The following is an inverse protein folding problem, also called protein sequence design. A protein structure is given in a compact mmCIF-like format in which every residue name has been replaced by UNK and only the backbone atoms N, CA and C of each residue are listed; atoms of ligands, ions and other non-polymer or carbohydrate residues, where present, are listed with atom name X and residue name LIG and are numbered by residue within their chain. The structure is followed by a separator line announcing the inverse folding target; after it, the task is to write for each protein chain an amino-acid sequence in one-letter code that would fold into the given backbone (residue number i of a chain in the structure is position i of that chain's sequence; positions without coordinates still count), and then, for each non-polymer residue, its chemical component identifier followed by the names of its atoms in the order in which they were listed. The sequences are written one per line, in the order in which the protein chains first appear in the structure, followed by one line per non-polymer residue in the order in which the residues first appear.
data_IF_211213183711
#
_entry.id   IF_211213183711
#
_cell.length_a   1.000
_cell.length_b   1.000
_cell.length_c   1.000
_cell.angle_alpha   90.00
_cell.angle_beta   90.00
_cell.angle_gamma   90.00
#
_symmetry.space_group_name_H-M   'P 1'
#
loop_
_entity.id
_entity.type
_entity.pdbx_description
1 polymer ?
#
# COMPACT_ATOMS: atom_id res chain seq x y z
N UNK A 1 -58.46 -15.28 10.92
CA UNK A 1 -57.65 -15.67 10.65
C UNK A 1 -56.88 -15.05 9.10
N UNK A 2 -55.82 -13.88 9.80
CA UNK A 2 -55.55 -12.99 8.52
C UNK A 2 -54.27 -13.49 8.93
N UNK A 3 -53.87 -13.86 7.23
CA UNK A 3 -52.59 -14.20 6.43
C UNK A 3 -51.54 -13.08 6.65
N UNK A 4 -50.72 -13.04 7.77
CA UNK A 4 -49.22 -11.92 7.70
C UNK A 4 -48.79 -12.13 6.03
N UNK A 5 -49.04 -11.70 5.27
CA UNK A 5 -47.71 -11.63 4.12
C UNK A 5 -46.58 -11.07 4.23
N UNK A 6 -45.66 -11.56 4.91
CA UNK A 6 -44.33 -11.75 4.69
C UNK A 6 -43.46 -10.71 3.44
N UNK A 7 -43.52 -9.74 3.09
CA UNK A 7 -42.95 -8.89 2.26
C UNK A 7 -41.46 -9.40 2.40
N UNK A 8 -41.11 -10.23 1.25
CA UNK A 8 -39.62 -10.78 1.48
C UNK A 8 -38.73 -9.58 0.69
N UNK A 9 -38.17 -8.98 1.83
CA UNK A 9 -37.34 -8.09 1.46
C UNK A 9 -36.14 -8.88 0.30
N UNK A 10 -35.89 -8.02 -1.11
CA UNK A 10 -35.13 -8.01 -2.26
C UNK A 10 -33.67 -8.19 -1.47
N UNK A 11 -33.15 -9.22 -1.48
CA UNK A 11 -31.68 -9.41 -0.71
C UNK A 11 -30.86 -7.88 -1.05
N UNK A 12 -30.01 -7.30 -0.26
CA UNK A 12 -29.14 -6.29 -0.62
C UNK A 12 -28.37 -6.78 -1.45
N UNK A 13 -28.42 -5.59 -2.78
CA UNK A 13 -27.24 -5.89 -4.28
C UNK A 13 -26.23 -6.16 -3.78
N UNK A 14 -25.37 -7.15 -4.29
CA UNK A 14 -24.26 -7.67 -3.99
C UNK A 14 -23.25 -6.74 -3.00
N UNK A 15 -23.60 -6.90 -1.85
CA UNK A 15 -22.24 -6.00 -1.11
C UNK A 15 -20.70 -6.22 -1.96
N UNK A 16 -20.48 -4.85 -2.21
CA UNK A 16 -18.91 -4.68 -2.95
C UNK A 16 -18.33 -5.26 -1.78
N UNK A 17 -17.78 -7.12 -2.31
CA UNK A 17 -17.22 -7.58 -1.37
C UNK A 17 -15.47 -6.85 -1.82
N UNK A 18 -15.53 -6.76 -0.38
CA UNK A 18 -13.85 -5.63 -0.41
C UNK A 18 -13.10 -6.76 -0.25
N UNK A 19 -12.54 -6.90 -1.78
CA UNK A 19 -11.69 -7.66 -1.73
C UNK A 19 -9.86 -7.33 -1.06
N UNK A 20 -9.37 -8.18 -0.10
CA UNK A 20 -8.62 -7.55 0.67
C UNK A 20 -7.24 -7.69 -0.65
N UNK A 21 -6.10 -6.58 -0.39
CA UNK A 21 -4.61 -6.29 -1.22
C UNK A 21 -4.09 -7.63 -0.12
N UNK A 22 -3.64 -8.76 -1.10
CA UNK A 22 -2.23 -9.32 -0.26
C UNK A 22 -1.28 -8.63 0.64
N UNK A 23 -1.03 -9.44 1.28
CA UNK A 23 0.64 -9.22 1.98
C UNK A 23 1.98 -8.11 1.50
N UNK A 24 2.21 -9.81 -0.01
CA UNK A 24 2.76 -9.10 -0.96
C UNK A 24 2.00 -8.93 -2.39
N UNK A 25 2.22 -8.05 -3.02
CA UNK A 25 2.04 -7.10 -4.14
C UNK A 25 2.98 -8.03 -5.11
N UNK A 26 3.70 -7.88 -4.78
CA UNK A 26 4.85 -9.07 -5.94
C UNK A 26 3.71 -10.45 -6.68
N UNK A 27 2.89 -10.98 -5.98
CA UNK A 27 2.32 -12.30 -5.78
C UNK A 27 1.60 -11.76 -7.56
N UNK A 28 1.05 -10.07 -7.21
CA UNK A 28 -0.05 -9.90 -8.42
C UNK A 28 0.73 -9.27 -9.88
N UNK A 29 1.90 -8.80 -9.38
CA UNK A 29 1.95 -7.41 -10.41
C UNK A 29 4.10 -8.38 -11.26
N UNK A 30 4.11 -8.69 -10.06
CA UNK A 30 5.93 -9.19 -10.41
C UNK A 30 6.68 -7.57 -10.01
N UNK A 31 8.24 -7.67 -10.55
CA UNK A 31 9.03 -6.74 -9.48
C UNK A 31 8.60 -5.35 -10.68
N UNK A 32 8.53 -5.31 -11.69
CA UNK A 32 9.08 -3.81 -12.64
C UNK A 32 7.74 -3.21 -12.31
N UNK A 33 6.52 -3.95 -12.48
CA UNK A 33 5.29 -3.33 -12.47
C UNK A 33 5.04 -2.77 -10.63
N UNK A 34 5.75 -3.33 -10.22
CA UNK A 34 5.57 -2.82 -8.45
C UNK A 34 6.51 -1.55 -8.13
N UNK A 35 7.22 -1.92 -8.63
CA UNK A 35 8.56 -0.46 -8.76
C UNK A 35 8.21 0.47 -9.73
N UNK A 36 7.74 0.48 -10.80
CA UNK A 36 6.65 1.59 -11.42
C UNK A 36 5.62 2.15 -10.45
N UNK A 37 4.83 1.13 -10.00
CA UNK A 37 3.25 2.34 -9.16
C UNK A 37 4.47 2.64 -7.73
N UNK A 38 5.55 2.24 -7.16
CA UNK A 38 6.06 2.82 -6.35
C UNK A 38 6.36 4.14 -6.72
N UNK A 39 7.57 3.73 -7.72
CA UNK A 39 8.12 5.87 -8.25
C UNK A 39 6.89 6.78 -8.17
N UNK A 40 5.62 6.49 -8.79
CA UNK A 40 4.90 6.89 -9.34
C UNK A 40 3.53 7.22 -7.92
N UNK A 41 3.52 6.75 -6.84
CA UNK A 41 3.18 7.20 -5.68
C UNK A 41 4.66 7.88 -4.77
N UNK A 42 5.31 7.88 -4.95
CA UNK A 42 6.88 8.35 -4.78
C UNK A 42 6.38 9.88 -5.31
N UNK A 43 6.30 9.92 -6.11
CA UNK A 43 6.19 11.16 -6.97
C UNK A 43 5.04 12.13 -6.88
N UNK A 44 4.13 11.76 -6.05
CA UNK A 44 3.03 12.39 -5.70
C UNK A 44 3.58 13.05 -4.59
N UNK A 45 4.08 12.88 -3.64
CA UNK A 45 4.55 13.33 -1.93
C UNK A 45 6.03 14.02 -2.50
N UNK A 46 5.48 15.18 -1.63
CA UNK A 46 6.58 16.43 -1.39
C UNK A 46 7.20 16.06 0.07
N UNK A 47 8.40 15.36 -0.01
CA UNK A 47 9.49 15.44 1.55
C UNK A 47 9.88 16.35 1.98
N UNK A 48 9.53 17.44 1.47
CA UNK A 48 9.89 18.75 1.83
C UNK A 48 11.66 18.84 1.56
N UNK A 49 12.74 19.86 2.14
CA UNK A 49 13.65 20.03 2.25
C UNK A 49 14.69 19.09 3.36
N UNK A 50 13.93 18.50 4.43
CA UNK A 50 14.24 18.38 5.70
C UNK A 50 14.66 16.95 5.56
N UNK A 51 14.86 16.12 4.18
CA UNK A 51 15.40 14.94 4.01
C UNK A 51 16.21 14.86 3.22
N UNK A 52 16.97 15.90 2.43
CA UNK A 52 18.55 15.43 1.84
C UNK A 52 18.32 15.00 0.67
N UNK A 53 19.27 14.88 0.06
CA UNK A 53 18.85 14.07 -1.62
C UNK A 53 18.83 13.04 -1.98
N UNK A 54 19.12 12.31 -0.46
CA UNK A 54 18.62 10.51 -0.82
C UNK A 54 17.18 10.32 -0.25
N UNK A 55 16.43 11.43 0.65
CA UNK A 55 14.84 11.06 0.70
C UNK A 55 13.84 10.56 -0.23
N UNK A 56 13.70 10.94 -1.33
CA UNK A 56 13.11 10.14 -2.33
C UNK A 56 13.58 8.80 -2.48
N UNK A 57 14.71 8.21 -2.57
CA UNK A 57 14.99 7.13 -2.75
C UNK A 57 15.02 6.19 -1.61
N UNK A 58 15.22 6.78 -0.38
CA UNK A 58 14.78 5.73 0.91
C UNK A 58 13.17 5.75 1.53
N UNK A 59 12.86 6.74 0.51
CA UNK A 59 11.23 6.39 0.89
C UNK A 59 10.49 5.70 -0.43
N UNK A 60 11.49 5.30 -1.81
CA UNK A 60 11.01 4.32 -2.34
C UNK A 60 11.49 3.02 -2.36
N UNK A 61 12.48 2.59 -1.42
CA UNK A 61 12.77 1.80 -0.62
C UNK A 61 12.09 1.02 0.61
N UNK A 62 11.55 2.10 1.34
CA UNK A 62 10.62 1.60 2.33
C UNK A 62 9.92 0.94 1.89
N UNK A 63 8.47 1.99 1.21
CA UNK A 63 7.39 1.59 0.18
C UNK A 63 7.03 0.72 -0.18
N UNK A 64 8.34 0.12 -1.42
CA UNK A 64 8.45 -0.91 -1.98
C UNK A 64 8.39 -2.28 -1.14
N UNK A 65 9.13 -2.09 -0.09
CA UNK A 65 9.06 -3.34 0.94
C UNK A 65 8.33 -3.55 1.67
N UNK A 66 7.21 -2.16 2.14
CA UNK A 66 6.03 -2.45 2.76
C UNK A 66 5.26 -3.18 1.77
N UNK A 67 5.12 -2.81 0.26
CA UNK A 67 4.24 -3.36 -0.33
C UNK A 67 4.15 -4.69 -0.69
N UNK A 68 5.22 -5.31 -0.30
CA UNK A 68 5.99 -6.89 -0.11
C UNK A 68 6.20 -7.70 1.03
N UNK A 69 5.27 -6.90 2.05
CA UNK A 69 5.52 -7.15 3.53
C UNK A 69 6.56 -7.27 4.19
N UNK A 70 7.75 -6.59 3.50
CA UNK A 70 9.29 -6.40 4.09
C UNK A 70 9.35 -5.25 5.08
N UNK A 71 8.90 -5.35 6.76
CA UNK A 71 8.42 -4.19 7.14
C UNK A 71 9.51 -3.58 8.79
N UNK A 72 10.21 -4.87 9.03
CA UNK A 72 11.43 -4.48 9.88
C UNK A 72 12.22 -3.59 9.39
N UNK A 73 13.12 -2.45 10.45
CA UNK A 73 13.65 -1.98 9.87
C UNK A 73 15.31 -2.89 8.97
N UNK A 74 15.60 -3.58 10.08
CA UNK A 74 16.88 -4.33 10.28
C UNK A 74 16.38 -5.57 9.00
N UNK A 75 14.80 -6.08 8.36
CA UNK A 75 15.07 -6.67 7.68
C UNK A 75 15.05 -5.85 6.14
N UNK A 76 14.75 -4.71 6.06
CA UNK A 76 15.06 -4.00 4.99
C UNK A 76 16.13 -3.67 4.81
N UNK A 77 17.06 -3.51 5.25
CA UNK A 77 18.34 -3.46 5.43
C UNK A 77 18.94 -4.47 4.98
N UNK A 78 18.83 -5.65 5.65
CA UNK A 78 19.25 -7.53 5.31
C UNK A 78 19.03 -7.79 4.23
N UNK A 79 18.12 -7.20 3.28
CA UNK A 79 17.08 -7.34 2.02
C UNK A 79 18.00 -6.34 0.57
N UNK A 80 17.80 -4.66 1.44
CA UNK A 80 18.88 -4.30 0.79
C UNK A 80 20.19 -4.53 0.50
N UNK A 81 21.14 -4.93 1.53
CA UNK A 81 22.56 -5.89 1.35
C UNK A 81 22.68 -6.99 0.59
N UNK A 82 21.04 -7.77 0.46
CA UNK A 82 21.50 -9.10 -0.60
C UNK A 82 21.13 -9.35 -1.63
N UNK A 83 19.92 -8.47 -1.91
CA UNK A 83 18.99 -7.63 -3.38
C UNK A 83 19.39 -6.57 -4.38
N UNK A 84 20.30 -6.93 -5.08
CA UNK A 84 20.89 -5.71 -5.99
C UNK A 84 19.96 -4.70 -6.22
N UNK A 85 18.64 -5.47 -6.54
CA UNK A 85 17.30 -4.33 -7.10
C UNK A 85 16.81 -3.50 -5.74
N UNK A 86 16.65 -4.03 -4.74
CA UNK A 86 16.84 -3.28 -3.52
C UNK A 86 17.80 -2.13 -3.35
N UNK A 87 18.72 -2.53 -3.42
CA UNK A 87 20.33 -1.74 -3.16
C UNK A 87 19.94 -0.56 -3.93
N UNK A 88 19.08 -0.74 -5.39
CA UNK A 88 19.59 0.19 -6.54
C UNK A 88 17.73 1.55 -6.17
N UNK A 89 17.05 0.61 -5.57
CA UNK A 89 15.44 1.42 -5.13
C UNK A 89 16.04 2.51 -4.09
N UNK A 90 16.99 1.96 -3.47
CA UNK A 90 17.79 2.81 -2.09
C UNK A 90 18.79 4.00 -2.24
N UNK A 91 18.92 4.09 -3.50
CA UNK A 91 20.39 5.19 -4.24
C UNK A 91 21.47 4.31 -4.45
N UNK A 92 21.34 3.06 -5.11
CA UNK A 92 22.82 1.80 -4.86
C UNK A 92 23.24 2.10 -3.67
N UNK A 93 22.76 2.56 -2.63
CA UNK A 93 23.51 2.09 -0.82
C UNK A 93 22.90 1.20 -0.12
N UNK A 94 22.93 0.40 0.31
CA UNK A 94 22.06 -0.19 1.62
C UNK A 94 21.75 0.57 3.06
N UNK A 95 21.12 1.51 2.89
CA UNK A 95 20.98 1.97 4.09
C UNK A 95 21.29 1.16 5.39
N UNK A 96 21.65 1.31 6.79
CA UNK A 96 21.36 0.80 8.01
C UNK A 96 20.10 0.72 8.65
N UNK A 97 19.74 0.06 9.18
CA UNK A 97 18.76 0.02 9.83
C UNK A 97 17.85 1.17 10.79
N UNK A 98 19.02 1.87 11.42
CA UNK A 98 19.17 3.10 11.96
C UNK A 98 18.49 4.20 11.45
N UNK A 99 19.13 4.32 9.91
CA UNK A 99 18.63 5.23 9.43
C UNK A 99 16.96 4.86 8.85
N UNK A 100 16.70 3.85 8.72
CA UNK A 100 15.73 3.49 8.13
C UNK A 100 14.60 4.08 9.15
N UNK A 101 14.92 3.53 10.31
CA UNK A 101 13.80 4.00 11.80
C UNK A 101 14.10 5.31 11.82
N UNK A 102 15.00 6.21 11.54
CA UNK A 102 14.70 7.46 11.95
C UNK A 102 14.32 8.13 11.00
N UNK A 103 14.49 7.92 9.54
CA UNK A 103 13.66 8.30 8.15
C UNK A 103 12.24 7.87 8.72
N UNK A 104 11.40 6.70 8.78
CA UNK A 104 10.21 6.06 9.19
C UNK A 104 9.45 7.48 10.37
N UNK A 105 9.98 7.75 11.06
CA UNK A 105 9.72 8.45 12.25
C UNK A 105 9.47 9.85 11.97
N UNK A 106 10.62 10.59 11.40
CA UNK A 106 11.02 11.64 10.99
C UNK A 106 9.32 12.19 9.67
N UNK A 107 8.98 11.08 8.87
CA UNK A 107 8.89 11.13 7.43
C UNK A 107 7.69 10.59 7.48
N UNK A 108 6.77 10.09 8.08
CA UNK A 108 5.71 9.24 9.07
C UNK A 108 4.81 9.69 7.85
N UNK A 109 4.35 10.57 7.74
CA UNK A 109 3.03 11.43 6.79
C UNK A 109 2.79 10.85 5.85
N UNK A 110 4.35 11.52 5.14
CA UNK A 110 5.11 10.75 3.72
C UNK A 110 5.03 9.25 3.26
N UNK A 111 5.41 8.56 4.74
CA UNK A 111 5.21 6.77 4.47
C UNK A 111 4.17 6.69 4.46
N UNK A 112 2.81 7.22 4.66
CA UNK A 112 1.50 6.35 4.77
C UNK A 112 0.71 7.34 3.74
N UNK A 113 1.03 8.54 3.00
CA UNK A 113 0.46 9.23 1.97
C UNK A 113 1.43 7.72 0.49
N UNK A 114 2.33 8.24 0.41
CA UNK A 114 3.12 6.94 -0.66
C UNK A 114 2.33 5.33 -0.27
N UNK A 115 2.55 5.16 0.41
CA UNK A 115 1.54 3.57 0.85
C UNK A 115 0.30 3.49 0.29
N UNK A 116 -0.28 4.51 1.08
CA UNK A 116 -1.72 4.73 0.68
C UNK A 116 -2.27 4.84 -1.24
N UNK A 117 -1.15 5.93 -1.44
CA UNK A 117 -1.69 6.38 -3.19
C UNK A 117 -0.61 4.69 -3.59
N UNK A 118 0.43 3.88 -3.16
CA UNK A 118 0.23 2.90 -3.95
C UNK A 118 -0.54 1.41 -3.93
N UNK A 119 -1.05 1.16 -2.87
CA UNK A 119 -1.85 0.07 -2.58
C UNK A 119 -3.33 0.99 -3.45
N UNK A 120 -3.97 2.37 -3.33
CA UNK A 120 -5.17 2.34 -4.15
C UNK A 120 -4.75 2.42 -5.71
N UNK A 121 -3.68 2.58 -6.21
CA UNK A 121 -3.41 1.91 -7.52
C UNK A 121 -3.09 1.04 -7.44
N UNK A 122 -2.58 0.26 -6.96
CA UNK A 122 -2.56 -1.62 -7.34
C UNK A 122 -3.77 -1.90 -7.09
N UNK A 123 -4.68 -1.62 -6.11
CA UNK A 123 -6.42 -1.86 -5.93
C UNK A 123 -6.72 -1.83 -7.20
N UNK A 124 -6.77 -0.70 -8.02
CA UNK A 124 -7.24 -0.34 -8.96
C UNK A 124 -7.04 -0.90 -10.19
N UNK A 125 -5.30 -0.86 -10.47
CA UNK A 125 -5.52 -1.61 -11.53
C UNK A 125 -5.64 -3.32 -12.03
N UNK A 126 -5.75 -3.90 -10.33
CA UNK A 126 -6.05 -5.35 -10.22
C UNK A 126 -7.69 -5.30 -10.20
N UNK A 127 -8.42 -4.21 -9.79
CA UNK A 127 -9.76 -4.72 -10.07
C UNK A 127 -10.58 -3.37 -10.66
N UNK A 128 -10.23 -2.52 -10.73
CA UNK A 128 -10.41 -1.40 -12.10
C UNK A 128 -10.71 -1.89 -13.66
N UNK A 129 -9.68 -2.76 -13.56
CA UNK A 129 -9.65 -3.65 -15.18
C UNK A 129 -11.24 -4.39 -15.52
N UNK A 130 -11.62 -5.70 -13.84
CA UNK A 130 -12.47 -6.39 -13.82
C UNK A 130 -14.15 -5.38 -13.47
N UNK A 131 -13.63 -3.75 -12.74
CA UNK A 131 -15.19 -3.20 -13.25
C UNK A 131 -14.89 -2.85 -14.34
N UNK A 132 -14.49 -2.33 -15.12
CA UNK A 132 -14.64 -1.62 -16.43
C UNK A 132 -15.15 -2.87 -17.55
N UNK A 133 -14.98 -4.19 -17.35
CA UNK A 133 -15.66 -5.39 -18.14
C UNK A 133 -17.15 -5.88 -17.06
N UNK A 134 -17.21 -5.04 -15.85
CA UNK A 134 -18.65 -5.59 -15.17
C UNK A 134 -19.67 -3.59 -15.30
N UNK A 135 -18.95 -3.11 -16.30
CA UNK A 135 -19.64 -1.30 -16.35
C UNK A 135 -20.38 -1.58 -17.33
N UNK A 136 -20.76 -2.42 -18.30
CA UNK A 136 -21.89 -2.00 -19.56
C UNK A 136 -23.15 -2.42 -18.79
N UNK A 137 -24.30 -1.48 -18.86
CA UNK A 137 -23.90 0.30 -18.35
C UNK A 137 -24.45 0.34 -17.58
N UNK A 138 -24.25 1.16 -15.96
CA UNK A 138 -25.15 1.60 -15.33
C UNK A 138 -24.22 3.10 -14.76
N UNK A 139 -23.77 4.01 -15.43
CA UNK A 139 -23.11 5.21 -15.06
C UNK A 139 -23.77 6.34 -13.96
N UNK A 140 -22.67 6.92 -13.35
CA UNK A 140 -22.87 8.47 -12.82
C UNK A 140 -22.70 8.13 -11.19
N UNK A 141 -23.22 7.49 -10.33
CA UNK A 141 -22.99 7.35 -8.97
C UNK A 141 -22.48 6.01 -8.33
N UNK A 142 -21.77 5.15 -9.25
CA UNK A 142 -21.21 3.78 -8.32
C UNK A 142 -19.59 4.24 -8.47
N UNK A 143 -19.33 4.96 -9.81
CA UNK A 143 -18.14 5.61 -9.23
C UNK A 143 -17.36 5.89 -8.15
N UNK A 144 -17.85 7.11 -8.14
CA UNK A 144 -17.28 7.68 -6.96
C UNK A 144 -17.57 6.62 -5.28
N UNK A 145 -18.66 6.03 -5.54
CA UNK A 145 -18.75 5.38 -4.10
C UNK A 145 -17.07 4.03 -4.51
N UNK A 146 -17.21 3.49 -5.28
CA UNK A 146 -16.23 2.56 -5.61
C UNK A 146 -14.49 2.98 -5.42
N UNK A 147 -14.37 4.58 -5.97
CA UNK A 147 -12.85 5.13 -5.83
C UNK A 147 -13.05 5.22 -4.13
N UNK A 148 -14.04 6.07 -3.22
CA UNK A 148 -14.29 6.61 -2.05
C UNK A 148 -13.73 4.94 -0.94
N UNK A 149 -14.05 4.02 -1.32
CA UNK A 149 -14.39 2.27 -1.07
C UNK A 149 -12.59 1.88 -0.81
N UNK A 150 -12.31 2.26 -2.29
CA UNK A 150 -10.22 1.64 -2.59
C UNK A 150 -9.87 2.47 -1.66
N UNK A 151 -10.04 3.60 -1.66
CA UNK A 151 -9.00 4.81 -0.94
C UNK A 151 -9.49 4.45 1.12
N UNK A 152 -10.51 3.74 1.17
CA UNK A 152 -10.68 3.97 2.90
C UNK A 152 -9.69 2.03 2.72
N UNK A 153 -9.84 1.34 1.74
CA UNK A 153 -9.09 -0.18 1.89
C UNK A 153 -7.39 0.46 2.17
N UNK A 154 -7.26 0.90 0.87
CA UNK A 154 -5.91 1.22 0.97
C UNK A 154 -5.16 2.18 2.19
N UNK A 155 -5.99 2.78 3.00
CA UNK A 155 -5.39 3.67 3.70
C UNK A 155 -5.46 2.83 5.25
N UNK A 156 -5.73 1.80 5.60
CA UNK A 156 -6.00 0.48 6.26
C UNK A 156 -5.19 -0.04 6.37
N UNK A 157 -4.87 -0.53 4.89
CA UNK A 157 -3.49 -1.39 4.39
C UNK A 157 -2.66 -0.76 4.26
N UNK A 158 -2.33 0.71 4.34
CA UNK A 158 -1.29 1.66 4.32
C UNK A 158 -1.31 1.11 6.66
N UNK A 159 -1.67 1.92 7.11
CA UNK A 159 -1.87 2.24 8.22
C UNK A 159 -1.55 0.71 8.96
N UNK A 160 -1.65 -0.24 9.10
CA UNK A 160 -1.95 -1.38 9.35
C UNK A 160 -0.51 -2.44 9.00
N UNK A 161 0.30 -1.83 7.79
CA UNK A 161 1.26 -2.27 7.65
C UNK A 161 2.36 -1.09 8.37
N UNK A 162 2.40 0.06 8.88
CA UNK A 162 3.13 1.33 9.33
C UNK A 162 3.07 1.00 11.16
N UNK A 163 2.09 -0.19 11.28
CA UNK A 163 1.79 -0.50 12.60
C UNK A 163 2.94 -2.01 13.25
N UNK A 164 2.38 -2.85 12.28
CA UNK A 164 2.93 -4.00 12.59
C UNK A 164 4.70 -3.48 12.29
N UNK A 165 5.22 -2.44 11.12
CA UNK A 165 6.70 -2.17 11.38
C UNK A 165 7.01 -1.36 12.42
N UNK A 166 6.48 -0.40 13.57
CA UNK A 166 6.84 -0.29 14.55
C UNK A 166 6.68 -1.54 15.54
N UNK A 167 5.93 -2.47 15.76
CA UNK A 167 6.03 -3.56 16.23
C UNK A 167 7.06 -4.41 15.97
N UNK A 168 7.85 -5.11 14.35
CA UNK A 168 8.75 -5.42 14.37
C UNK A 168 10.04 -4.70 15.06
N UNK A 169 10.18 -3.00 14.98
CA UNK A 169 11.51 -2.79 15.55
C UNK A 169 11.25 -2.74 16.73
N UNK A 170 9.93 -2.65 17.62
CA UNK A 170 10.42 -3.02 18.78
C UNK A 170 10.61 -4.21 19.20
N UNK A 171 10.27 -5.45 18.92
CA UNK A 171 10.33 -6.81 19.62
C UNK A 171 11.74 -7.08 19.19
N UNK A 172 12.42 -6.89 17.74
CA UNK A 172 13.66 -6.76 17.93
C UNK A 172 15.06 -5.58 18.46
N UNK A 173 14.56 -5.15 19.47
CA UNK A 173 15.04 -4.93 20.68
C UNK A 173 15.37 -5.27 21.70
N UNK A 174 14.54 -6.63 22.19
CA UNK A 174 14.21 -7.44 22.76
C UNK A 174 14.75 -8.72 22.93
N UNK A 175 15.74 -9.27 21.33
CA UNK A 175 16.74 -10.30 21.31
C UNK A 175 18.17 -9.57 21.16
#
# INVERSE_FOLDING_TARGET
MLQTISLEMPAPPAQIQMRPLPEDLLTWFGERTLVQLTLEAVSQVNLGSRTGVQGPDLLTLVCYCYARGVLGSRQIEWAARHDPNLRRLGGNVAPDWNTIRNFRRRNREAVLRTLRCLLASAHELRYGAAALEAALPAQGAAESGSLQAAWVLALQGATARIERAIHADSMALDE
#
